data_IF_441150871146
#
_entry.id   IF_441150871146
#
_cell.length_a   1.000
_cell.length_b   1.000
_cell.length_c   1.000
_cell.angle_alpha   90.00
_cell.angle_beta   90.00
_cell.angle_gamma   90.00
#
_symmetry.space_group_name_H-M   'P 1'
#
loop_
_entity.id
_entity.type
_entity.pdbx_description
1 polymer ?
#
# COMPACT_ATOMS: atom_id res chain seq x y z
N UNK A 1 -87.90 -0.17 -34.52
CA UNK A 1 -88.10 1.27 -33.70
C UNK A 1 -86.68 0.19 -32.82
N UNK A 2 -86.36 1.14 -32.88
CA UNK A 2 -85.06 0.82 -31.49
C UNK A 2 -83.72 0.81 -31.75
N UNK A 3 -82.55 2.03 -32.52
CA UNK A 3 -80.99 2.02 -32.33
C UNK A 3 -80.85 1.44 -31.13
N UNK A 4 -79.39 0.68 -31.40
CA UNK A 4 -78.32 0.56 -30.51
C UNK A 4 -77.27 1.22 -31.35
N UNK A 5 -76.38 1.93 -30.51
CA UNK A 5 -74.88 2.37 -31.27
C UNK A 5 -74.00 1.37 -30.42
N UNK A 6 -72.93 0.95 -31.01
CA UNK A 6 -71.43 0.28 -30.41
C UNK A 6 -70.22 0.00 -30.91
N UNK A 7 -69.88 1.48 -30.89
CA UNK A 7 -68.44 1.86 -30.74
C UNK A 7 -67.20 1.24 -31.70
N UNK A 8 -66.34 1.85 -32.10
CA UNK A 8 -65.27 1.65 -32.89
C UNK A 8 -63.97 1.65 -31.97
N UNK A 9 -63.30 0.75 -31.97
CA UNK A 9 -62.07 0.92 -31.24
C UNK A 9 -60.82 -0.02 -32.55
N UNK A 10 -60.07 0.97 -32.59
CA UNK A 10 -58.76 0.87 -32.96
C UNK A 10 -57.57 1.73 -32.76
N UNK A 11 -57.12 1.07 -32.17
CA UNK A 11 -55.97 1.54 -31.10
C UNK A 11 -54.38 1.55 -32.13
N UNK A 12 -53.94 2.99 -32.03
CA UNK A 12 -53.20 3.04 -32.43
C UNK A 12 -51.72 2.86 -31.48
N UNK A 13 -50.72 2.09 -31.97
CA UNK A 13 -49.69 1.43 -31.20
C UNK A 13 -48.25 2.75 -31.29
N UNK A 14 -48.47 3.44 -30.53
CA UNK A 14 -46.67 4.48 -30.50
C UNK A 14 -45.90 3.58 -29.86
N UNK A 15 -45.25 3.32 -30.52
CA UNK A 15 -43.35 2.63 -30.35
C UNK A 15 -42.57 3.57 -29.69
N UNK A 16 -43.23 3.70 -28.16
CA UNK A 16 -42.07 4.43 -27.78
C UNK A 16 -40.69 3.98 -27.41
N UNK A 17 -39.81 4.39 -28.21
CA UNK A 17 -38.37 4.05 -27.71
C UNK A 17 -37.66 4.09 -26.30
N UNK A 18 -37.84 3.42 -25.29
CA UNK A 18 -37.24 3.80 -23.74
C UNK A 18 -35.59 4.13 -24.58
N UNK A 19 -34.97 5.07 -24.44
CA UNK A 19 -33.53 4.99 -23.93
C UNK A 19 -33.01 4.89 -22.94
N UNK A 20 -32.69 3.84 -22.46
CA UNK A 20 -32.16 3.58 -21.07
C UNK A 20 -30.74 4.03 -20.88
N UNK A 21 -30.83 5.24 -20.00
CA UNK A 21 -29.65 6.13 -19.80
C UNK A 21 -28.68 5.30 -18.85
N UNK A 22 -27.77 4.43 -19.10
CA UNK A 22 -26.59 3.90 -17.95
C UNK A 22 -26.02 4.69 -17.64
N UNK A 23 -26.48 5.51 -16.80
CA UNK A 23 -25.36 6.43 -15.42
C UNK A 23 -24.52 5.56 -15.24
N UNK A 24 -23.04 5.32 -15.75
CA UNK A 24 -21.78 4.62 -15.26
C UNK A 24 -21.24 5.68 -14.08
N UNK A 25 -22.23 5.48 -12.70
CA UNK A 25 -21.28 5.79 -11.54
C UNK A 25 -19.64 4.98 -11.61
N UNK A 26 -19.06 6.04 -11.44
CA UNK A 26 -17.78 6.28 -11.67
C UNK A 26 -17.25 5.51 -9.77
N UNK A 27 -16.91 4.51 -9.47
CA UNK A 27 -16.74 4.34 -7.88
C UNK A 27 -15.17 4.97 -7.35
N UNK A 28 -15.96 5.82 -6.99
CA UNK A 28 -14.89 6.60 -6.18
C UNK A 28 -13.66 6.13 -5.67
N UNK A 29 -12.82 6.55 -6.45
CA UNK A 29 -11.72 5.81 -5.77
C UNK A 29 -10.98 6.11 -4.37
N UNK A 30 -11.56 5.06 -3.58
CA UNK A 30 -11.40 5.14 -2.14
C UNK A 30 -9.73 5.77 -2.07
N UNK A 31 -9.77 6.57 -1.37
CA UNK A 31 -8.49 7.69 -0.63
C UNK A 31 -6.91 6.16 0.09
N UNK A 32 -6.10 5.98 -0.28
CA UNK A 32 -5.60 5.10 0.53
C UNK A 32 -5.25 5.85 1.55
N UNK A 33 -5.19 6.59 2.25
CA UNK A 33 -5.10 7.17 3.68
C UNK A 33 -6.06 8.16 4.23
N UNK A 34 -6.62 7.90 5.27
CA UNK A 34 -7.30 9.04 5.71
C UNK A 34 -7.04 9.28 7.16
N UNK A 35 -7.21 10.01 7.66
CA UNK A 35 -6.98 10.48 8.91
C UNK A 35 -8.24 10.57 9.93
N UNK A 36 -7.79 9.78 10.67
CA UNK A 36 -8.54 10.03 12.49
C UNK A 36 -7.94 10.51 13.31
N UNK A 37 -8.30 11.89 13.65
CA UNK A 37 -7.67 12.93 13.71
C UNK A 37 -7.47 14.37 13.53
N UNK A 38 -6.87 15.34 14.06
CA UNK A 38 -6.09 16.82 13.75
C UNK A 38 -4.41 16.46 13.09
N UNK A 39 -4.79 16.84 12.30
CA UNK A 39 -2.63 16.63 11.79
C UNK A 39 -2.29 17.41 12.21
N UNK A 40 -2.92 18.65 12.74
CA UNK A 40 -1.96 19.81 13.07
C UNK A 40 -2.13 20.05 15.11
N UNK A 41 -2.29 18.73 15.39
CA UNK A 41 -2.52 18.18 16.82
C UNK A 41 -1.78 17.14 17.44
N UNK A 42 -1.67 16.15 16.02
CA UNK A 42 -1.24 14.98 16.52
C UNK A 42 -0.48 14.72 15.29
N UNK A 43 0.71 13.75 15.23
CA UNK A 43 1.55 13.52 14.33
C UNK A 43 0.39 12.45 13.35
N UNK A 44 0.58 13.27 11.82
CA UNK A 44 -0.38 12.48 11.01
C UNK A 44 -0.06 10.67 10.32
N UNK A 45 1.28 10.55 10.86
CA UNK A 45 1.64 8.45 10.64
C UNK A 45 1.03 7.86 11.91
N UNK A 46 0.98 8.87 13.06
CA UNK A 46 -0.16 8.55 14.19
C UNK A 46 -1.55 7.72 14.25
N UNK A 47 -1.91 9.00 13.10
CA UNK A 47 -3.70 9.08 13.74
C UNK A 47 -4.21 8.49 12.00
N UNK A 48 -2.98 8.19 10.98
CA UNK A 48 -3.71 7.46 9.39
C UNK A 48 -4.09 5.87 9.60
N UNK A 49 -5.15 6.37 9.46
CA UNK A 49 -5.60 4.91 8.50
C UNK A 49 -5.59 4.55 7.10
N UNK A 50 -4.96 3.67 6.92
CA UNK A 50 -4.23 3.23 5.47
C UNK A 50 -5.44 1.99 4.70
N UNK A 51 -5.53 2.04 3.66
CA UNK A 51 -6.81 1.11 2.68
C UNK A 51 -5.98 0.75 2.37
N UNK A 52 -5.24 -0.35 1.94
CA UNK A 52 -4.59 -0.91 0.91
C UNK A 52 -5.83 -1.33 -0.43
N UNK A 53 -5.56 -1.69 -1.20
CA UNK A 53 -6.12 -1.58 -2.66
C UNK A 53 -5.42 -2.08 -3.45
N UNK A 54 -4.54 -2.62 -4.16
CA UNK A 54 -3.70 -3.11 -4.80
C UNK A 54 -3.54 -4.96 -4.61
N UNK A 55 -3.70 -5.57 -5.36
CA UNK A 55 -3.24 -7.51 -5.79
C UNK A 55 -1.66 -7.57 -6.08
N UNK A 56 -1.48 -6.49 -6.19
CA UNK A 56 -0.01 -7.09 -6.26
C UNK A 56 1.03 -5.82 -5.91
N UNK A 57 2.51 -6.13 -5.57
CA UNK A 57 3.49 -5.43 -4.93
C UNK A 57 4.71 -5.78 -6.42
N UNK A 58 4.79 -4.58 -6.83
CA UNK A 58 6.08 -4.71 -7.74
C UNK A 58 5.95 -5.47 -8.65
N UNK A 59 5.13 -6.36 -8.94
CA UNK A 59 4.47 -7.30 -10.05
C UNK A 59 4.46 -8.86 -9.59
N UNK A 60 4.59 -8.85 -8.06
CA UNK A 60 4.65 -9.70 -7.41
C UNK A 60 2.60 -9.75 -6.94
N UNK A 61 2.13 -10.73 -6.62
CA UNK A 61 0.74 -10.95 -6.51
C UNK A 61 0.81 -11.12 -4.59
N UNK A 62 -0.21 -10.39 -4.38
CA UNK A 62 -0.56 -10.45 -2.94
C UNK A 62 -0.05 -11.50 -2.15
N UNK A 63 -1.38 -12.79 -2.99
CA UNK A 63 -1.25 -14.16 -2.12
C UNK A 63 0.29 -14.77 -2.74
N UNK A 64 1.07 -14.63 -3.27
CA UNK A 64 2.32 -14.85 -3.39
C UNK A 64 3.45 -14.37 -2.47
N UNK A 65 3.50 -13.27 -1.91
CA UNK A 65 3.85 -12.33 -0.92
C UNK A 65 3.90 -13.28 0.87
N UNK A 66 2.31 -13.30 0.50
CA UNK A 66 1.76 -14.42 1.85
C UNK A 66 0.57 -14.86 1.45
N UNK A 67 0.57 -16.11 1.36
CA UNK A 67 -0.80 -16.41 1.22
C UNK A 67 -2.12 -16.44 1.39
N UNK A 68 -2.83 -16.01 2.70
CA UNK A 68 -2.80 -15.28 3.37
C UNK A 68 -4.10 -14.11 2.86
N UNK A 69 -2.96 -13.09 2.10
CA UNK A 69 -3.18 -11.58 1.94
C UNK A 69 -4.38 -11.33 0.50
N UNK A 70 -4.91 -10.49 0.69
CA UNK A 70 -5.76 -10.69 -0.23
C UNK A 70 -5.32 -9.08 -1.23
N UNK A 71 -5.24 -7.75 -0.45
CA UNK A 71 -4.46 -6.88 -0.77
C UNK A 71 -2.91 -6.56 -0.34
N UNK A 72 -1.95 -5.83 -0.75
CA UNK A 72 -1.27 -5.28 -0.55
C UNK A 72 -0.68 -3.92 -1.33
N UNK A 73 -0.25 -2.83 -0.69
CA UNK A 73 0.19 -1.68 -1.54
C UNK A 73 1.17 -0.99 -0.81
N UNK A 74 1.92 -1.05 -1.40
CA UNK A 74 3.36 -0.24 -1.45
C UNK A 74 3.18 1.03 -0.92
N UNK A 75 3.87 2.08 0.02
CA UNK A 75 3.75 2.71 0.46
C UNK A 75 4.67 3.72 -0.92
N UNK A 76 3.74 4.91 -1.38
CA UNK A 76 4.23 5.75 -2.11
C UNK A 76 3.80 7.36 -2.09
N UNK A 77 4.21 7.98 -2.44
CA UNK A 77 4.66 9.14 -1.86
C UNK A 77 3.55 10.15 -2.91
N UNK A 78 3.41 9.41 -4.03
CA UNK A 78 1.98 10.01 -4.87
C UNK A 78 0.42 9.31 -4.67
N UNK A 79 0.56 8.31 -2.83
CA UNK A 79 -0.77 7.87 -2.37
C UNK A 79 -1.20 8.50 -1.46
N UNK A 80 -0.09 9.51 -1.04
CA UNK A 80 -0.53 10.40 0.27
C UNK A 80 -0.39 11.77 0.02
N UNK A 81 -1.29 12.31 0.66
CA UNK A 81 -1.63 13.61 0.35
C UNK A 81 -0.46 14.46 0.78
N UNK A 82 -0.04 15.89 0.03
CA UNK A 82 1.56 16.09 -0.22
C UNK A 82 1.45 17.05 1.31
N UNK A 83 0.25 17.54 1.66
CA UNK A 83 0.31 18.22 3.03
C UNK A 83 1.05 17.17 4.67
N UNK A 84 1.03 16.11 4.13
CA UNK A 84 1.51 15.01 4.71
C UNK A 84 2.90 14.83 4.67
N UNK A 85 3.26 14.92 3.89
CA UNK A 85 4.55 14.42 3.19
C UNK A 85 5.85 15.86 3.14
N UNK A 86 5.30 16.92 3.53
CA UNK A 86 5.78 18.13 2.91
C UNK A 86 5.31 19.14 3.42
N UNK A 87 6.44 20.17 4.32
CA UNK A 87 6.43 21.07 4.96
C UNK A 87 6.66 22.71 4.00
N UNK A 88 5.88 22.65 3.37
CA UNK A 88 6.05 23.69 1.71
C UNK A 88 6.74 22.94 0.89
N UNK A 89 8.11 23.08 0.33
CA UNK A 89 8.54 22.48 -0.67
C UNK A 89 9.68 21.40 0.14
N UNK A 90 9.62 21.11 1.41
CA UNK A 90 10.27 20.45 2.08
C UNK A 90 10.01 19.01 2.35
N UNK A 91 10.70 18.05 1.89
CA UNK A 91 10.20 16.84 1.60
C UNK A 91 10.45 16.09 3.25
N UNK A 92 9.41 15.85 4.41
CA UNK A 92 9.80 15.70 5.75
C UNK A 92 10.51 14.85 5.80
N UNK A 93 10.10 13.24 4.73
CA UNK A 93 10.65 12.17 5.32
C UNK A 93 12.39 12.11 4.80
N UNK A 94 12.62 12.77 3.85
CA UNK A 94 14.08 12.95 3.05
C UNK A 94 14.59 13.73 4.39
N UNK A 95 14.19 14.61 5.30
CA UNK A 95 14.78 15.53 6.06
C UNK A 95 15.24 15.16 7.08
N UNK A 96 14.89 13.75 7.32
CA UNK A 96 15.00 12.45 8.44
C UNK A 96 15.57 11.66 7.80
N UNK A 97 16.03 11.53 6.77
CA UNK A 97 16.86 10.37 6.01
C UNK A 97 15.63 9.55 5.50
N UNK A 98 14.73 9.61 5.64
CA UNK A 98 13.44 8.27 5.32
C UNK A 98 13.40 7.93 3.97
N UNK A 99 13.16 6.96 3.71
CA UNK A 99 11.61 6.96 2.73
C UNK A 99 11.07 5.16 2.54
N UNK A 100 9.97 5.43 2.03
CA UNK A 100 9.32 4.22 1.52
C UNK A 100 9.60 2.89 0.76
N UNK A 101 10.82 3.45 -0.24
CA UNK A 101 11.48 2.30 -0.67
C UNK A 101 12.96 2.92 -0.69
N UNK A 102 13.62 1.34 -1.29
CA UNK A 102 15.29 1.95 -0.88
C UNK A 102 15.85 0.69 -1.80
N UNK A 103 16.50 1.32 -2.84
CA UNK A 103 17.25 0.33 -3.94
C UNK A 103 18.98 0.77 -3.20
N UNK A 104 19.03 -0.83 -3.75
CA UNK A 104 20.99 -1.24 -2.91
C UNK A 104 21.11 -2.86 -3.34
N UNK A 105 22.01 -3.22 -2.78
CA UNK A 105 22.94 -4.19 -2.74
C UNK A 105 23.03 -5.03 -1.25
N UNK A 106 22.13 -5.29 -0.51
CA UNK A 106 22.17 -5.37 0.76
C UNK A 106 22.44 -6.41 1.32
N UNK A 107 22.49 -8.02 0.29
CA UNK A 107 23.23 -9.08 0.49
C UNK A 107 24.66 -9.57 -0.14
N UNK A 108 25.47 -8.19 -0.53
CA UNK A 108 26.31 -8.24 -0.94
C UNK A 108 26.41 -9.02 -2.21
N UNK A 109 25.28 -9.17 -3.00
CA UNK A 109 25.59 -9.56 -4.60
C UNK A 109 25.35 -8.53 -5.38
N UNK A 110 25.49 -8.97 -6.99
CA UNK A 110 25.59 -8.06 -7.76
C UNK A 110 24.17 -7.72 -8.19
N UNK A 111 23.12 -8.17 -7.47
CA UNK A 111 21.77 -8.28 -8.18
C UNK A 111 21.55 -7.13 -7.00
N UNK A 112 20.40 -6.26 -7.95
CA UNK A 112 20.07 -4.96 -7.37
C UNK A 112 18.58 -5.26 -6.70
N UNK A 113 18.87 -4.87 -5.27
CA UNK A 113 17.76 -5.32 -4.37
C UNK A 113 16.84 -3.84 -4.27
N UNK A 114 15.42 -4.02 -3.86
CA UNK A 114 14.34 -3.29 -3.38
C UNK A 114 13.99 -3.32 -2.30
N UNK A 115 13.63 -2.67 -1.07
CA UNK A 115 13.96 -2.53 -0.13
C UNK A 115 12.26 -2.15 0.45
N UNK A 116 11.47 -2.41 0.57
CA UNK A 116 9.90 -1.48 0.37
C UNK A 116 9.44 -1.91 1.48
N UNK A 117 8.66 -0.93 1.97
CA UNK A 117 7.78 -1.20 3.09
C UNK A 117 6.15 -0.73 2.42
N UNK A 118 4.76 -1.20 3.36
CA UNK A 118 3.46 -1.16 2.74
C UNK A 118 2.61 -1.19 3.88
N UNK A 119 1.27 -1.37 3.48
CA UNK A 119 0.23 -2.38 3.82
C UNK A 119 -0.53 -3.21 3.72
N UNK A 120 -1.17 -4.38 4.48
CA UNK A 120 -1.88 -5.32 3.42
C UNK A 120 -3.06 -5.54 4.31
N UNK A 121 -3.97 -6.56 3.52
CA UNK A 121 -5.17 -6.73 4.15
C UNK A 121 -5.53 -8.38 3.80
N UNK A 122 -5.46 -9.18 4.66
CA UNK A 122 -5.76 -10.44 4.66
C UNK A 122 -6.89 -10.14 3.71
N UNK A 123 -7.93 -11.85 3.44
CA UNK A 123 -8.50 -12.20 3.14
C UNK A 123 -10.26 -12.27 4.21
N UNK A 124 -9.30 -12.66 5.39
CA UNK A 124 -10.23 -12.63 6.06
C UNK A 124 -10.66 -10.97 7.03
N UNK A 125 -9.75 -9.99 6.29
CA UNK A 125 -10.16 -8.63 6.76
C UNK A 125 -9.23 -8.07 7.67
N UNK A 126 -8.42 -8.72 8.38
CA UNK A 126 -7.30 -8.45 9.08
C UNK A 126 -6.08 -7.35 8.41
N UNK A 127 -5.94 -6.58 8.92
CA UNK A 127 -4.63 -5.29 8.20
C UNK A 127 -3.49 -5.16 8.64
N UNK A 128 -2.72 -4.79 8.34
CA UNK A 128 -1.45 -4.25 9.10
C UNK A 128 -0.31 -3.62 8.21
N UNK A 129 0.86 -3.60 8.65
CA UNK A 129 2.20 -3.50 7.86
C UNK A 129 3.03 -4.67 7.24
N UNK A 130 3.70 -4.13 6.27
CA UNK A 130 4.72 -5.02 5.79
C UNK A 130 6.39 -4.45 5.70
N UNK A 131 7.51 -5.06 5.30
CA UNK A 131 8.68 -5.02 4.96
C UNK A 131 9.05 -6.04 4.23
N UNK A 132 9.22 -5.71 2.88
CA UNK A 132 9.28 -6.54 1.90
C UNK A 132 10.96 -6.15 1.17
N UNK A 133 11.91 -7.34 0.91
CA UNK A 133 13.34 -7.04 0.53
C UNK A 133 12.92 -7.93 -0.67
N UNK A 134 13.07 -7.52 -2.56
CA UNK A 134 12.56 -8.13 -3.91
C UNK A 134 14.02 -8.08 -4.27
N UNK A 135 14.76 -9.55 -4.42
CA UNK A 135 15.58 -9.03 -6.02
C UNK A 135 14.75 -8.68 -7.53
N UNK A 136 15.75 -7.49 -8.04
CA UNK A 136 14.99 -6.92 -9.35
C UNK A 136 16.39 -7.23 -10.00
N UNK A 137 16.11 -8.79 -10.70
CA UNK A 137 17.23 -8.67 -12.33
C UNK A 137 16.27 -7.84 -13.40
N UNK A 138 17.43 -7.51 -14.08
CA UNK A 138 17.18 -6.61 -15.34
C UNK A 138 16.41 -7.09 -16.23
N UNK A 139 15.83 -8.00 -16.40
CA UNK A 139 15.46 -8.36 -17.26
C UNK A 139 14.30 -9.88 -16.85
N UNK A 140 14.12 -10.02 -15.52
CA UNK A 140 13.79 -11.18 -15.06
C UNK A 140 12.47 -10.94 -13.98
N UNK A 141 12.07 -11.98 -13.22
CA UNK A 141 10.76 -11.75 -12.54
C UNK A 141 11.59 -11.76 -11.03
N UNK A 142 10.73 -10.50 -10.39
CA UNK A 142 10.93 -9.93 -9.16
C UNK A 142 10.98 -11.09 -7.60
N UNK A 143 12.14 -11.61 -7.30
CA UNK A 143 12.06 -12.90 -6.48
C UNK A 143 11.94 -12.29 -4.53
N UNK A 144 11.36 -12.28 -3.94
CA UNK A 144 11.02 -12.25 -2.82
C UNK A 144 12.23 -12.59 -1.93
N UNK A 145 13.00 -12.06 -1.20
CA UNK A 145 14.08 -12.29 -0.37
C UNK A 145 13.80 -12.07 1.05
N UNK A 146 12.70 -11.58 1.63
CA UNK A 146 12.12 -11.26 2.64
C UNK A 146 11.03 -11.04 2.63
N UNK A 147 9.96 -10.88 4.02
CA UNK A 147 8.73 -10.56 4.45
C UNK A 147 8.79 -10.52 5.95
N UNK A 148 8.56 -9.72 6.24
CA UNK A 148 8.18 -9.67 7.55
C UNK A 148 7.14 -8.46 7.94
N UNK A 149 5.75 -9.24 8.77
CA UNK A 149 4.00 -8.19 8.88
C UNK A 149 3.73 -8.40 10.00
N UNK A 150 3.29 -7.55 10.17
CA UNK A 150 2.76 -7.32 11.73
C UNK A 150 1.52 -6.52 11.32
N UNK A 151 0.31 -7.23 12.23
CA UNK A 151 -1.33 -7.01 12.20
C UNK A 151 -1.28 -5.86 13.35
N UNK A 152 -1.45 -4.53 13.04
CA UNK A 152 -1.71 -3.55 14.08
C UNK A 152 -2.56 -2.57 12.81
N UNK A 153 -3.00 -1.79 13.93
CA UNK A 153 -3.70 -0.46 13.27
C UNK A 153 -2.67 0.40 13.56
N UNK A 154 -1.82 0.85 13.96
CA UNK A 154 -0.41 1.48 13.92
C UNK A 154 0.46 1.17 12.07
N UNK A 155 -0.02 1.63 10.70
CA UNK A 155 0.38 1.06 9.81
C UNK A 155 1.72 1.38 9.09
N UNK A 156 2.01 2.69 9.79
CA UNK A 156 3.09 3.86 8.80
C UNK A 156 4.22 2.75 9.17
N UNK A 157 5.30 3.31 8.40
CA UNK A 157 6.24 2.43 8.15
C UNK A 157 7.37 3.18 7.24
N UNK A 158 8.78 3.20 7.18
CA UNK A 158 9.71 3.98 7.24
C UNK A 158 11.56 3.06 6.88
N UNK A 159 11.98 3.05 6.21
CA UNK A 159 13.24 2.85 5.74
C UNK A 159 14.30 3.87 5.80
N UNK A 160 15.17 3.51 6.58
CA UNK A 160 16.75 4.20 6.35
C UNK A 160 17.52 3.43 6.23
N UNK A 161 18.65 3.94 5.25
CA UNK A 161 19.84 3.08 5.16
C UNK A 161 20.93 3.22 6.32
N UNK A 162 21.19 2.05 7.16
CA UNK A 162 21.82 1.59 7.85
C UNK A 162 23.33 1.58 7.36
N UNK A 163 24.69 1.30 8.38
CA UNK A 163 25.41 1.05 7.94
C UNK A 163 25.97 -0.53 7.31
N UNK A 164 26.98 -0.52 6.93
CA UNK A 164 27.66 -1.84 6.05
C UNK A 164 25.97 -2.55 5.26
N UNK A 165 25.09 -1.42 4.76
CA UNK A 165 23.99 -2.31 3.74
C UNK A 165 23.31 -2.46 4.69
N UNK A 166 23.20 -2.47 6.01
CA UNK A 166 21.57 -2.76 6.94
C UNK A 166 20.59 -2.23 6.49
N UNK A 167 19.29 -2.34 7.27
CA UNK A 167 18.30 -0.98 6.38
C UNK A 167 17.60 -1.57 8.11
N UNK A 168 17.61 -0.08 8.47
CA UNK A 168 16.64 0.40 9.67
C UNK A 168 15.11 0.36 9.23
N UNK A 169 14.19 -0.06 9.75
CA UNK A 169 12.78 -0.16 9.63
C UNK A 169 12.27 0.55 10.90
N UNK A 170 11.32 1.96 10.56
CA UNK A 170 11.08 2.37 11.73
C UNK A 170 9.12 2.62 11.58
N UNK A 171 8.54 3.04 13.12
CA UNK A 171 7.82 3.02 12.76
C UNK A 171 6.91 4.39 13.04
N UNK A 172 7.47 5.22 13.14
CA UNK A 172 7.62 6.70 13.26
C UNK A 172 8.34 7.83 12.54
N UNK A 173 8.47 8.70 12.42
CA UNK A 173 9.28 9.52 11.73
C UNK A 173 9.88 10.46 12.82
N UNK A 174 9.69 10.40 14.08
CA UNK A 174 10.36 11.06 15.06
C UNK A 174 10.72 10.64 16.23
N UNK A 175 11.13 8.93 15.95
CA UNK A 175 11.53 8.06 17.24
C UNK A 175 12.69 7.59 16.91
N UNK A 176 13.63 7.33 17.69
CA UNK A 176 15.18 6.88 17.55
C UNK A 176 15.14 5.75 17.35
N UNK A 177 13.97 5.35 18.03
CA UNK A 177 13.44 3.54 17.81
C UNK A 177 13.37 3.11 16.43
N UNK A 178 14.32 2.39 16.05
CA UNK A 178 14.10 1.59 14.94
C UNK A 178 14.63 0.16 14.84
N UNK A 179 14.20 -0.80 14.09
CA UNK A 179 14.42 -2.64 13.82
C UNK A 179 15.72 -2.15 12.61
N UNK A 180 17.14 -3.01 13.34
CA UNK A 180 17.58 -2.98 12.27
C UNK A 180 17.50 -4.44 11.58
N UNK A 181 17.65 -4.75 10.06
CA UNK A 181 17.72 -5.22 9.20
C UNK A 181 18.65 -5.76 8.30
N UNK A 182 19.52 -6.83 8.93
CA UNK A 182 21.11 -7.43 7.65
C UNK A 182 20.73 -8.49 7.81
N UNK A 183 21.40 -8.77 6.21
CA UNK A 183 22.02 -10.22 5.55
C UNK A 183 22.87 -10.81 6.46
N UNK A 184 22.49 -11.81 6.97
CA UNK A 184 22.95 -12.75 7.59
C UNK A 184 24.00 -13.77 6.95
N UNK A 185 24.93 -13.65 6.49
CA UNK A 185 25.73 -14.24 5.87
C UNK A 185 26.14 -16.37 5.94
N UNK A 186 25.84 -16.29 7.33
CA UNK A 186 25.85 -18.18 7.69
C UNK A 186 24.50 -18.57 7.21
N UNK A 187 23.26 -18.08 8.01
CA UNK A 187 22.08 -18.36 7.45
C UNK A 187 21.89 -18.34 6.06
N UNK A 188 22.40 -17.14 5.20
CA UNK A 188 21.91 -16.85 3.61
C UNK A 188 20.97 -16.51 4.09
N UNK A 189 20.13 -15.63 4.45
CA UNK A 189 18.49 -14.96 4.56
C UNK A 189 19.04 -13.39 4.98
N UNK A 190 18.06 -12.46 5.27
CA UNK A 190 17.98 -11.55 5.82
C UNK A 190 17.18 -11.58 7.16
N UNK A 191 17.98 -11.40 8.48
CA UNK A 191 17.27 -11.30 9.95
C UNK A 191 17.37 -10.09 10.81
N UNK A 192 16.28 -9.64 11.90
CA UNK A 192 16.59 -8.91 12.71
C UNK A 192 17.48 -9.10 13.20
N UNK A 193 18.32 -7.94 13.40
CA UNK A 193 19.36 -7.51 14.77
C UNK A 193 19.08 -7.59 16.41
N UNK A 194 19.29 -8.34 16.88
CA UNK A 194 18.35 -8.21 18.22
C UNK A 194 18.99 -6.87 19.07
N UNK A 195 18.22 -6.00 20.10
CA UNK A 195 18.47 -5.01 20.19
C UNK A 195 19.40 -5.36 21.50
N UNK A 196 20.63 -5.18 21.89
CA UNK A 196 21.43 -5.55 22.40
C UNK A 196 23.01 -5.70 21.43
N UNK A 197 23.00 -5.89 19.88
CA UNK A 197 24.46 -6.22 19.76
C UNK A 197 24.71 -5.18 18.82
N UNK A 198 24.19 -3.62 18.53
CA UNK A 198 24.71 -2.66 18.37
C UNK A 198 25.69 -1.68 19.13
N UNK A 199 27.05 -2.46 19.27
CA UNK A 199 28.49 -1.62 20.11
C UNK A 199 29.39 -1.84 18.89
#
# INVERSE_FOLDING_TARGET
MRRVLGAIVRSTIGIGVLVAVTTAQAAAQQAFVTLNGDPKKEAWWVIAEFHPFTTEVRGIPANQIRKSWCKATEFRKDLIPRELLFDGNTDAMAAVNMSFAIEGHFDGTTTKQVALVGVFQECAGAKGRFVLIIDQPAGGKPKIRFVSAVRTDRQFGALQKGKDGALVTSACMECDEGSVLKWDRKKRQFDWVPQGDEL
#
